data_IF_001290751338
#
_entry.id   IF_001290751338
#
_cell.length_a   1.000
_cell.length_b   1.000
_cell.length_c   1.000
_cell.angle_alpha   90.00
_cell.angle_beta   90.00
_cell.angle_gamma   90.00
#
_symmetry.space_group_name_H-M   'P 1'
#
loop_
_entity.id
_entity.type
_entity.pdbx_description
1 polymer ?
#
# COMPACT_ATOMS: atom_id res chain seq x y z
N UNK A 1 21.34 5.64 -6.29
CA UNK A 1 20.68 4.98 -7.15
C UNK A 1 19.10 5.74 -6.91
N UNK A 2 18.76 5.90 -8.33
CA UNK A 2 17.72 6.58 -8.22
C UNK A 2 16.40 5.47 -7.67
N UNK A 3 15.53 6.51 -7.12
CA UNK A 3 13.94 5.74 -6.62
C UNK A 3 13.54 4.74 -7.10
N UNK A 4 12.88 3.22 -6.69
CA UNK A 4 12.70 2.26 -7.36
C UNK A 4 11.05 2.92 -8.12
N UNK A 5 11.00 3.58 -7.54
CA UNK A 5 9.26 4.07 -8.69
C UNK A 5 9.80 5.09 -9.83
N UNK A 6 11.00 5.56 -10.08
CA UNK A 6 11.51 5.89 -10.88
C UNK A 6 11.99 5.09 -12.08
N UNK A 7 11.54 4.49 -12.40
CA UNK A 7 11.96 3.34 -13.77
C UNK A 7 11.98 3.93 -15.33
N UNK A 8 11.54 5.48 -15.56
CA UNK A 8 11.82 5.74 -16.44
C UNK A 8 12.83 5.50 -17.47
N UNK A 9 12.98 4.64 -18.31
CA UNK A 9 14.53 4.59 -19.37
C UNK A 9 15.20 3.20 -18.59
N UNK A 10 14.79 2.90 -17.77
CA UNK A 10 15.24 1.74 -17.36
C UNK A 10 15.00 0.49 -18.39
N UNK A 11 16.36 -0.11 -18.29
CA UNK A 11 16.37 -1.03 -19.28
C UNK A 11 15.69 -2.82 -18.92
N UNK A 12 14.16 -3.24 -19.25
CA UNK A 12 13.74 -3.84 -19.04
C UNK A 12 13.20 -4.85 -20.54
N UNK A 13 13.65 -6.18 -20.86
CA UNK A 13 12.55 -7.11 -22.07
C UNK A 13 12.13 -7.89 -21.39
N UNK A 14 11.41 -7.75 -20.17
CA UNK A 14 10.34 -8.87 -19.60
C UNK A 14 9.34 -8.98 -20.55
N UNK A 15 8.62 -9.74 -20.59
CA UNK A 15 7.17 -9.20 -22.04
C UNK A 15 6.07 -8.64 -20.27
N UNK A 16 5.40 -8.04 -20.86
CA UNK A 16 4.38 -7.07 -19.99
C UNK A 16 3.13 -8.40 -20.22
N UNK A 17 2.74 -8.58 -19.00
CA UNK A 17 1.69 -9.59 -18.85
C UNK A 17 0.76 -8.09 -18.96
N UNK A 18 -0.71 -8.77 -19.74
CA UNK A 18 -1.21 -7.76 -20.58
C UNK A 18 -3.33 -8.27 -20.36
N UNK A 19 -3.19 -9.37 -19.48
CA UNK A 19 -4.77 -9.58 -19.39
C UNK A 19 -5.04 -8.67 -18.18
N UNK A 20 -6.09 -9.11 -17.78
CA UNK A 20 -7.06 -7.54 -16.61
C UNK A 20 -7.02 -8.64 -15.46
N UNK A 21 -6.45 -8.08 -14.41
CA UNK A 21 -6.80 -8.21 -13.38
C UNK A 21 -7.53 -8.22 -12.39
N UNK A 22 -8.64 -9.57 -12.38
CA UNK A 22 -9.81 -9.44 -11.99
C UNK A 22 -9.20 -9.36 -10.44
N UNK A 23 -9.92 -7.79 -9.77
CA UNK A 23 -9.57 -7.42 -8.51
C UNK A 23 -10.48 -8.64 -7.80
N UNK A 24 -9.32 -9.24 -6.56
CA UNK A 24 -9.92 -10.00 -5.23
C UNK A 24 -10.87 -8.68 -4.68
N UNK A 25 -11.76 -9.47 -3.70
CA UNK A 25 -12.50 -9.10 -2.62
C UNK A 25 -11.06 -7.83 -1.77
N UNK A 26 -10.31 -8.14 -1.17
CA UNK A 26 -9.67 -7.17 -0.22
C UNK A 26 -9.29 -6.34 -0.84
N UNK A 27 -8.43 -6.21 -2.28
CA UNK A 27 -7.70 -5.25 -2.89
C UNK A 27 -9.17 -3.95 -3.00
N UNK A 28 -10.49 -4.71 -3.50
CA UNK A 28 -11.61 -3.66 -3.21
C UNK A 28 -11.73 -3.23 -2.16
N UNK A 29 -11.43 -3.63 -0.77
CA UNK A 29 -11.82 -2.87 0.33
C UNK A 29 -10.92 -1.81 0.57
N UNK A 30 -9.15 -2.53 0.16
CA UNK A 30 -8.37 -1.56 0.57
C UNK A 30 -8.15 -0.36 -0.46
N UNK A 31 -9.09 -0.34 -1.50
CA UNK A 31 -9.26 0.92 -2.62
C UNK A 31 -10.38 1.51 -2.05
N UNK A 32 -11.74 1.08 -1.99
CA UNK A 32 -13.16 1.84 -0.78
C UNK A 32 -12.06 2.56 0.55
N UNK A 33 -10.77 1.58 1.93
CA UNK A 33 -10.25 2.44 2.38
C UNK A 33 -9.80 3.87 2.47
N UNK A 34 -8.87 3.22 1.00
CA UNK A 34 -8.17 4.53 0.35
C UNK A 34 -9.20 5.70 -0.13
N UNK A 35 -10.05 5.47 -0.85
CA UNK A 35 -11.09 6.67 -1.01
C UNK A 35 -11.79 7.16 0.02
N UNK A 36 -12.08 6.42 1.27
CA UNK A 36 -12.63 6.90 2.67
C UNK A 36 -11.92 8.20 3.14
N UNK A 37 -10.63 7.60 3.64
CA UNK A 37 -10.07 8.35 4.23
C UNK A 37 -9.69 9.63 3.93
N UNK A 38 -9.50 9.65 1.67
CA UNK A 38 -9.57 10.93 0.81
C UNK A 38 -10.40 11.64 1.49
N UNK A 39 -11.73 11.42 1.12
CA UNK A 39 -12.99 12.00 1.02
C UNK A 39 -13.04 12.84 2.41
N UNK A 40 -12.52 12.07 3.86
CA UNK A 40 -12.54 12.80 4.88
C UNK A 40 -11.26 13.79 5.27
N UNK A 41 -10.73 14.10 4.26
CA UNK A 41 -8.71 15.13 3.95
C UNK A 41 -7.83 14.37 4.64
N UNK A 42 -7.72 12.94 5.19
CA UNK A 42 -6.91 12.43 6.35
C UNK A 42 -5.71 11.92 5.76
N UNK A 43 -5.51 11.96 3.97
CA UNK A 43 -4.93 11.49 3.41
C UNK A 43 -4.67 12.37 1.84
N UNK A 44 -4.03 12.92 1.71
CA UNK A 44 -3.91 13.87 -0.33
C UNK A 44 -3.03 12.57 -0.86
N UNK A 45 -2.98 12.87 -1.97
CA UNK A 45 -2.52 11.91 -3.02
C UNK A 45 -1.17 12.03 -3.47
N UNK A 46 -0.49 13.16 -2.66
CA UNK A 46 0.96 13.58 -2.85
C UNK A 46 1.39 12.71 -1.24
N UNK A 47 0.45 12.80 -0.16
CA UNK A 47 1.17 11.76 0.69
C UNK A 47 0.56 10.44 0.66
N UNK A 48 -0.03 10.24 -0.03
CA UNK A 48 0.15 8.30 -0.75
C UNK A 48 1.10 8.15 -1.13
N UNK A 49 1.62 9.06 -2.42
CA UNK A 49 2.87 8.81 -3.22
C UNK A 49 3.79 8.56 -2.71
N UNK A 50 4.34 9.49 -1.82
CA UNK A 50 5.48 9.91 -1.33
C UNK A 50 5.52 8.46 0.07
N UNK A 51 4.57 7.88 0.72
CA UNK A 51 4.59 7.11 1.64
C UNK A 51 4.95 5.61 0.71
N UNK A 52 4.12 5.75 -0.61
CA UNK A 52 4.35 4.21 -0.92
C UNK A 52 6.03 4.41 -1.43
N UNK A 53 6.57 5.54 -2.04
CA UNK A 53 7.73 5.91 -2.78
C UNK A 53 9.34 5.84 -1.64
N UNK A 54 8.65 5.83 -0.27
CA UNK A 54 9.35 5.71 0.77
C UNK A 54 9.61 4.23 1.36
N UNK A 55 9.15 3.52 0.74
CA UNK A 55 9.16 1.68 0.83
C UNK A 55 10.66 1.24 1.08
N UNK A 56 11.19 0.42 1.38
CA UNK A 56 12.57 0.15 1.19
C UNK A 56 12.51 -0.22 -0.26
N UNK A 57 13.65 -0.28 -0.99
CA UNK A 57 13.70 -1.11 -2.57
C UNK A 57 13.18 -2.54 -2.40
N UNK A 58 13.19 -3.20 -1.67
CA UNK A 58 13.34 -4.99 -1.95
C UNK A 58 11.79 -5.24 -1.01
N UNK A 59 11.55 -4.19 -0.83
CA UNK A 59 9.78 -3.97 -0.06
C UNK A 59 8.37 -3.85 -1.17
N UNK A 60 9.40 -2.58 -1.81
CA UNK A 60 8.65 -1.53 -2.87
C UNK A 60 8.58 -2.59 -4.13
N UNK A 61 9.92 -3.89 -4.29
CA UNK A 61 9.63 -4.80 -5.20
C UNK A 61 8.83 -5.92 -5.12
N UNK A 62 8.70 -6.30 -4.35
CA UNK A 62 8.41 -7.54 -3.18
C UNK A 62 6.73 -7.51 -3.47
N UNK A 63 5.99 -6.27 -3.19
CA UNK A 63 4.83 -6.25 -2.66
C UNK A 63 3.67 -5.85 -4.05
N UNK A 64 2.81 -6.33 -4.19
CA UNK A 64 1.27 -6.01 -5.47
C UNK A 64 1.46 -5.02 -5.53
N UNK A 65 0.27 -4.35 -6.52
CA UNK A 65 0.43 -2.73 -5.75
C UNK A 65 -0.92 -2.60 -4.88
N UNK A 66 -1.60 -3.53 -4.73
CA UNK A 66 -2.65 -3.15 -3.61
C UNK A 66 -1.97 -3.19 -2.28
N UNK A 67 -0.74 -4.21 -1.98
CA UNK A 67 -0.20 -4.24 -1.08
C UNK A 67 0.72 -2.94 -0.64
N UNK A 68 1.12 -1.94 -1.68
CA UNK A 68 2.12 -1.05 -1.72
C UNK A 68 0.87 0.11 -0.78
N UNK A 69 -0.52 0.06 -1.27
CA UNK A 69 -1.43 0.95 -1.17
C UNK A 69 -1.89 0.88 0.47
N UNK A 70 -1.85 -0.81 0.87
CA UNK A 70 -2.20 -1.28 2.64
C UNK A 70 -1.04 -0.57 3.42
N UNK A 71 0.51 -0.72 2.67
CA UNK A 71 1.41 -0.78 3.61
C UNK A 71 2.00 1.04 3.57
N UNK A 72 1.40 1.67 2.58
CA UNK A 72 1.31 3.11 2.43
C UNK A 72 0.24 3.59 3.49
N UNK A 73 -1.32 3.07 3.85
CA UNK A 73 -2.35 3.76 4.57
C UNK A 73 -1.68 3.72 6.13
N UNK A 74 -1.40 2.51 6.30
CA UNK A 74 -0.52 2.14 7.46
C UNK A 74 0.76 3.42 7.55
N UNK A 75 1.23 4.03 6.92
CA UNK A 75 2.08 4.73 7.63
C UNK A 75 1.72 6.13 7.80
N UNK A 76 0.54 6.36 6.69
CA UNK A 76 0.14 7.85 7.01
C UNK A 76 -0.77 7.72 8.12
N UNK A 77 -1.06 6.59 8.40
CA UNK A 77 -2.30 7.08 9.74
C UNK A 77 -1.35 6.70 11.16
N UNK A 78 -0.07 5.91 11.25
CA UNK A 78 0.44 6.16 12.31
C UNK A 78 1.26 7.48 11.94
N UNK A 79 1.38 7.75 11.25
CA UNK A 79 2.35 9.34 11.26
C UNK A 79 1.78 10.43 11.29
N UNK A 80 0.13 10.13 11.31
CA UNK A 80 -0.67 11.17 11.84
C UNK A 80 -1.41 10.93 13.13
N UNK A 81 -0.63 9.54 14.04
CA UNK A 81 -1.50 9.52 15.40
C UNK A 81 -2.48 8.88 14.95
N UNK A 82 -3.36 8.49 14.54
CA UNK A 82 -4.81 8.09 14.19
C UNK A 82 -4.86 6.73 14.75
N UNK A 83 -3.78 5.43 14.67
CA UNK A 83 -3.07 4.40 15.01
C UNK A 83 -1.90 4.37 15.23
N UNK A 84 -1.51 3.26 16.36
CA UNK A 84 -0.39 2.85 16.65
C UNK A 84 -0.01 1.57 15.69
N UNK A 85 1.60 1.41 15.85
CA UNK A 85 1.89 0.10 15.03
C UNK A 85 1.17 -1.11 16.16
N UNK A 86 1.56 -1.05 17.33
CA UNK A 86 0.76 -1.75 18.39
C UNK A 86 -0.68 -2.17 18.05
N UNK A 87 -1.28 -0.95 17.99
CA UNK A 87 -2.56 -1.34 17.76
C UNK A 87 -3.15 -2.16 16.22
N UNK A 88 -2.51 -2.11 15.64
CA UNK A 88 -2.47 -2.53 13.91
C UNK A 88 -2.21 -4.34 14.24
N UNK A 89 -1.18 -4.40 14.96
CA UNK A 89 0.09 -5.70 15.08
C UNK A 89 -1.17 -6.53 16.21
N UNK A 90 -2.14 -5.92 17.66
CA UNK A 90 -2.67 -6.78 18.20
C UNK A 90 -3.94 -7.26 17.84
N UNK A 91 -4.62 -6.11 16.83
CA UNK A 91 -5.66 -6.31 15.82
C UNK A 91 -5.41 -7.39 15.36
N UNK A 92 -4.61 -7.30 14.06
CA UNK A 92 -3.81 -8.99 13.17
C UNK A 92 -3.88 -9.66 13.82
N UNK A 93 -3.02 -9.85 15.05
CA UNK A 93 -2.45 -11.30 15.96
C UNK A 93 -4.06 -11.61 16.45
N UNK A 94 -5.61 -10.69 16.51
CA UNK A 94 -6.56 -11.43 17.13
C UNK A 94 -7.02 -11.96 15.96
N UNK A 95 -7.30 -11.18 14.82
CA UNK A 95 -7.79 -11.60 13.01
C UNK A 95 -7.33 -13.10 13.02
N UNK A 96 -5.94 -13.08 12.95
CA UNK A 96 -5.20 -14.28 12.99
C UNK A 96 -6.14 -15.68 13.80
N UNK A 97 -5.86 -15.35 14.64
CA UNK A 97 -6.59 -16.07 15.93
C UNK A 97 -8.03 -16.86 15.57
N UNK A 98 -8.81 -15.83 15.36
CA UNK A 98 -10.50 -16.33 14.42
C UNK A 98 -10.58 -16.59 13.28
N UNK A 99 -9.22 -17.24 12.79
CA UNK A 99 -9.15 -17.93 11.70
C UNK A 99 -9.85 -16.66 10.23
N UNK A 100 -8.98 -15.49 10.31
CA UNK A 100 -9.20 -14.62 9.05
C UNK A 100 -8.34 -13.95 8.84
#
# INVERSE_FOLDING_TARGET
MPAVHDRGGWPDDTPIAREEHILSDWERRVDAVHQALGAQGIRTTDEMRRAIESLPPERYEALSYYEKWTAALEILLIEKGILSADEIDAKTAQLREQGL
#
